data_IF_697853854824
#
_entry.id   IF_697853854824
#
_cell.length_a   1.000
_cell.length_b   1.000
_cell.length_c   1.000
_cell.angle_alpha   90.00
_cell.angle_beta   90.00
_cell.angle_gamma   90.00
#
_symmetry.space_group_name_H-M   'P 1'
#
loop_
_entity.id
_entity.type
_entity.pdbx_description
1 polymer ?
#
# COMPACT_ATOMS: atom_id res chain seq x y z
N UNK A 1 -31.03 -3.59 3.77
CA UNK A 1 -30.21 -5.30 3.37
C UNK A 1 -28.94 -4.47 3.89
N UNK A 2 -28.31 -5.77 4.96
CA UNK A 2 -26.98 -5.22 5.86
C UNK A 2 -26.06 -5.55 4.50
N UNK A 3 -26.29 -6.56 3.58
CA UNK A 3 -25.04 -6.50 2.48
C UNK A 3 -24.62 -5.02 1.98
N UNK A 4 -25.67 -4.31 1.82
CA UNK A 4 -25.40 -3.53 0.93
C UNK A 4 -25.09 -2.20 2.10
N UNK A 5 -24.78 -2.61 2.96
CA UNK A 5 -24.71 -0.97 4.31
C UNK A 5 -22.84 -1.50 3.94
N UNK A 6 -22.20 -2.64 3.90
CA UNK A 6 -20.61 -2.64 3.87
C UNK A 6 -20.57 -2.13 2.34
N UNK A 7 -20.95 -2.35 1.75
CA UNK A 7 -20.38 -1.68 0.07
C UNK A 7 -20.37 0.23 0.27
N UNK A 8 -20.94 0.42 1.13
CA UNK A 8 -21.16 1.81 1.01
C UNK A 8 -20.34 2.30 2.16
N UNK A 9 -20.04 1.50 3.05
CA UNK A 9 -18.82 2.16 4.26
C UNK A 9 -17.49 1.83 3.91
N UNK A 10 -17.11 2.48 2.80
CA UNK A 10 -15.81 2.37 2.13
C UNK A 10 -14.92 3.17 2.66
N UNK A 11 -13.49 3.76 2.28
CA UNK A 11 -12.98 4.69 1.74
C UNK A 11 -11.67 4.46 1.39
N UNK A 12 -11.15 5.28 0.35
CA UNK A 12 -10.01 5.40 -0.33
C UNK A 12 -8.92 6.36 0.25
N UNK A 13 -7.65 5.48 0.38
CA UNK A 13 -6.51 6.33 0.50
C UNK A 13 -5.30 6.25 -0.63
N UNK A 14 -4.98 7.15 -0.97
CA UNK A 14 -3.70 7.42 -2.21
C UNK A 14 -2.38 7.74 -1.45
N UNK A 15 -1.06 7.07 -1.46
CA UNK A 15 -0.13 7.31 -0.97
C UNK A 15 1.46 7.19 -2.25
N UNK A 16 2.18 7.81 -1.39
CA UNK A 16 3.45 8.35 -2.34
C UNK A 16 4.75 7.34 -1.68
N UNK A 17 5.51 6.91 -2.55
CA UNK A 17 6.46 6.49 -2.48
C UNK A 17 7.60 6.52 -3.37
N UNK A 18 9.36 6.49 -3.45
CA UNK A 18 9.92 6.40 -4.70
C UNK A 18 10.41 4.95 -4.68
N UNK A 19 11.15 4.51 -5.65
CA UNK A 19 12.01 4.02 -5.92
C UNK A 19 13.13 4.51 -6.15
N UNK A 20 14.50 3.92 -5.59
CA UNK A 20 15.57 4.67 -5.91
C UNK A 20 15.99 4.45 -7.59
N UNK A 21 16.83 5.35 -7.81
CA UNK A 21 16.87 5.92 -9.00
C UNK A 21 18.37 4.91 -9.91
N UNK A 22 17.65 3.70 -9.95
CA UNK A 22 18.19 2.34 -10.30
C UNK A 22 17.30 1.94 -11.68
N UNK A 23 18.33 1.34 -12.63
CA UNK A 23 17.12 0.86 -13.36
C UNK A 23 17.32 -0.80 -13.14
N UNK A 24 17.89 -1.01 -12.34
CA UNK A 24 17.93 -2.68 -11.70
C UNK A 24 17.16 -3.15 -10.63
N UNK A 25 17.29 -2.09 -9.56
CA UNK A 25 16.18 -1.56 -8.55
C UNK A 25 14.81 -1.85 -9.21
N UNK A 26 14.75 -0.84 -9.82
CA UNK A 26 12.99 -0.34 -10.74
C UNK A 26 12.90 -2.24 -11.71
N UNK A 27 13.46 -2.13 -12.10
CA UNK A 27 13.18 -4.07 -12.92
C UNK A 27 13.06 -4.83 -11.80
N UNK A 28 13.79 -4.71 -10.92
CA UNK A 28 13.53 -5.98 -9.65
C UNK A 28 12.47 -5.72 -8.87
N UNK A 29 12.03 -4.93 -8.64
CA UNK A 29 10.36 -4.49 -7.80
C UNK A 29 9.43 -4.17 -8.88
N UNK A 30 9.51 -4.29 -10.01
CA UNK A 30 8.33 -4.90 -11.15
C UNK A 30 8.37 -6.03 -11.19
N UNK A 31 9.73 -7.07 -11.26
CA UNK A 31 9.64 -8.28 -11.35
C UNK A 31 9.17 -8.83 -10.02
N UNK A 32 9.33 -8.71 -8.95
CA UNK A 32 8.47 -9.13 -7.33
C UNK A 32 7.01 -8.91 -7.78
N UNK A 33 6.59 -7.78 -7.94
CA UNK A 33 5.22 -7.99 -8.16
C UNK A 33 4.52 -8.20 -9.31
N UNK A 34 5.37 -9.51 -9.79
CA UNK A 34 4.43 -9.96 -10.66
C UNK A 34 4.26 -11.45 -10.44
N UNK A 35 4.50 -12.15 -9.24
CA UNK A 35 4.71 -12.90 -8.17
C UNK A 35 5.04 -12.59 -7.03
N UNK A 36 3.62 -11.76 -6.75
CA UNK A 36 3.93 -11.65 -5.03
C UNK A 36 3.94 -12.65 -4.65
N UNK A 37 4.15 -13.23 -2.97
CA UNK A 37 4.02 -14.32 -2.17
C UNK A 37 2.17 -14.65 -2.07
N UNK A 38 2.34 -15.73 -1.48
CA UNK A 38 0.75 -15.77 -1.02
C UNK A 38 0.62 -15.17 0.12
N UNK A 39 1.69 -15.67 0.95
CA UNK A 39 1.32 -15.06 2.14
C UNK A 39 1.10 -13.44 2.28
N UNK A 40 1.42 -12.93 1.09
CA UNK A 40 1.80 -11.31 1.76
C UNK A 40 0.10 -10.64 1.17
N UNK A 41 -0.39 -11.53 -0.32
CA UNK A 41 -1.73 -11.48 -0.72
C UNK A 41 -3.02 -11.76 0.50
N UNK A 42 -2.47 -13.19 1.26
CA UNK A 42 -3.43 -13.29 2.08
C UNK A 42 -3.73 -12.32 3.43
N UNK A 43 -2.56 -11.99 3.86
CA UNK A 43 -2.29 -10.86 4.71
C UNK A 43 -2.74 -9.71 4.51
N UNK A 44 -2.73 -9.12 3.06
CA UNK A 44 -3.59 -7.96 2.99
C UNK A 44 -4.73 -7.81 2.94
N UNK A 45 -5.30 -8.79 2.47
CA UNK A 45 -6.86 -9.35 2.21
C UNK A 45 -7.51 -9.77 3.71
N UNK A 46 -6.96 -9.76 4.30
CA UNK A 46 -7.33 -10.69 6.03
C UNK A 46 -7.02 -9.42 6.69
N UNK A 47 -6.51 -8.20 6.95
CA UNK A 47 -6.91 -7.06 7.02
C UNK A 47 -8.06 -5.98 6.61
N UNK A 48 -8.33 -6.36 5.83
CA UNK A 48 -9.43 -5.36 5.02
C UNK A 48 -9.55 -5.20 3.76
N UNK A 49 -7.83 -5.25 3.66
CA UNK A 49 -7.89 -4.57 2.26
C UNK A 49 -8.80 -4.85 0.86
N UNK A 50 -9.67 -4.04 0.24
CA UNK A 50 -10.44 -4.58 -0.22
C UNK A 50 -9.66 -4.51 -2.16
N UNK A 51 -9.26 -3.24 -2.30
CA UNK A 51 -8.10 -2.96 -3.65
C UNK A 51 -7.36 -2.37 -3.35
N UNK A 52 -5.97 -2.87 -4.00
CA UNK A 52 -4.64 -2.47 -3.48
C UNK A 52 -4.04 -1.95 -5.13
N UNK A 53 -4.07 -1.27 -5.74
CA UNK A 53 -3.13 -0.95 -6.91
C UNK A 53 -1.73 0.02 -6.94
N UNK A 54 -1.19 -0.44 -7.42
CA UNK A 54 0.53 0.55 -7.82
C UNK A 54 1.00 0.87 -8.66
N UNK A 55 0.94 2.22 -9.03
CA UNK A 55 0.93 2.59 -10.04
C UNK A 55 2.56 3.35 -10.44
N UNK A 56 3.50 3.42 -11.04
CA UNK A 56 4.89 3.81 -11.50
C UNK A 56 4.89 4.61 -12.30
N UNK A 57 5.39 5.92 -12.48
CA UNK A 57 5.58 7.10 -13.07
C UNK A 57 7.10 7.56 -12.72
N UNK A 58 8.11 7.34 -13.87
CA UNK A 58 10.09 7.28 -13.22
C UNK A 58 10.25 6.50 -12.07
N UNK A 59 10.44 7.33 -11.20
CA UNK A 59 10.77 6.59 -9.89
C UNK A 59 9.69 7.10 -8.55
N UNK A 60 8.62 7.49 -9.14
CA UNK A 60 7.35 8.28 -8.34
C UNK A 60 6.75 6.70 -8.48
N UNK A 61 5.97 6.11 -7.34
CA UNK A 61 5.28 4.84 -7.72
C UNK A 61 3.60 5.96 -6.33
N UNK A 62 2.94 4.96 -6.44
CA UNK A 62 1.57 6.01 -6.16
C UNK A 62 0.42 5.05 -5.78
N UNK A 63 0.11 4.18 -4.96
CA UNK A 63 -0.68 3.55 -4.65
C UNK A 63 -2.08 3.91 -4.11
N UNK A 64 -3.42 3.31 -4.69
CA UNK A 64 -4.57 3.01 -4.47
C UNK A 64 -5.10 1.89 -3.35
N UNK A 65 -5.54 2.60 -1.98
CA UNK A 65 -6.26 1.77 -1.82
C UNK A 65 -7.84 1.71 -1.24
N UNK A 66 -8.68 0.48 -1.52
CA UNK A 66 -10.09 0.80 -1.37
C UNK A 66 -10.34 -0.14 0.00
N UNK A 67 -11.10 0.04 1.19
CA UNK A 67 -10.85 0.13 2.26
C UNK A 67 -12.28 0.19 3.28
N UNK A 68 -12.39 -0.83 4.15
CA UNK A 68 -13.82 -0.44 5.49
C UNK A 68 -13.53 0.99 5.97
N UNK A 69 -14.68 1.52 6.05
CA UNK A 69 -14.76 3.36 6.92
C UNK A 69 -13.53 3.03 8.40
N UNK A 70 -13.51 1.70 9.28
CA UNK A 70 -12.97 1.77 10.04
C UNK A 70 -11.64 1.26 10.37
N UNK A 71 -11.22 1.08 8.64
CA UNK A 71 -9.43 0.72 8.68
C UNK A 71 -8.65 1.77 9.01
N UNK A 72 -7.73 1.29 9.65
CA UNK A 72 -6.55 2.32 10.59
C UNK A 72 -5.35 1.83 9.94
N UNK A 73 -4.90 2.68 9.14
CA UNK A 73 -3.74 2.46 8.21
C UNK A 73 -2.32 2.35 9.37
N UNK A 74 -1.82 2.56 10.02
CA UNK A 74 -1.14 2.48 11.13
C UNK A 74 -1.31 0.73 11.87
N UNK A 75 -2.62 1.25 12.60
CA UNK A 75 -2.78 -0.40 13.09
C UNK A 75 -2.61 -1.56 12.25
N UNK A 76 -3.83 -1.24 11.36
CA UNK A 76 -3.87 -2.52 10.48
C UNK A 76 -2.38 -3.19 9.42
N UNK A 77 -1.80 -2.29 8.94
CA UNK A 77 -0.47 -2.12 8.47
C UNK A 77 0.36 -3.23 9.22
N UNK A 78 0.64 -2.81 10.65
CA UNK A 78 1.03 -2.78 11.64
C UNK A 78 0.55 -4.68 12.21
N UNK A 79 -0.55 -4.94 12.38
CA UNK A 79 -1.12 -6.35 12.24
C UNK A 79 -0.99 -6.98 11.10
N UNK A 80 -0.69 -6.42 10.16
CA UNK A 80 -0.38 -7.14 8.69
C UNK A 80 1.02 -7.36 8.44
N UNK A 81 2.10 -6.75 9.03
CA UNK A 81 3.32 -6.76 9.32
C UNK A 81 3.86 -7.77 10.28
N UNK A 82 2.85 -8.09 11.39
CA UNK A 82 2.95 -9.24 12.57
C UNK A 82 2.34 -10.32 12.17
N UNK A 83 1.25 -10.46 11.22
CA UNK A 83 0.58 -12.13 10.79
C UNK A 83 1.79 -13.34 10.53
N UNK A 84 2.32 -12.62 9.82
CA UNK A 84 3.59 -13.82 9.19
C UNK A 84 5.17 -13.20 9.06
N UNK A 85 6.20 -14.04 9.44
CA UNK A 85 7.17 -13.64 9.20
C UNK A 85 7.77 -13.49 7.49
N UNK A 86 6.25 -14.25 6.34
CA UNK A 86 7.02 -13.70 5.32
C UNK A 86 6.58 -11.88 5.07
N UNK A 87 5.32 -11.76 5.82
CA UNK A 87 5.09 -10.53 5.61
C UNK A 87 6.12 -9.14 6.03
N UNK A 88 6.73 -10.02 6.68
CA UNK A 88 7.45 -8.59 7.72
C UNK A 88 9.19 -8.52 6.67
N UNK A 89 9.09 -9.55 6.31
CA UNK A 89 10.24 -10.36 5.16
C UNK A 89 10.22 -9.36 3.71
N UNK A 90 8.72 -9.11 3.19
CA UNK A 90 8.46 -8.75 2.07
C UNK A 90 8.50 -7.87 2.25
N UNK A 91 8.20 -6.94 3.43
CA UNK A 91 8.22 -5.22 3.74
C UNK A 91 10.20 -5.34 3.38
N UNK A 92 10.29 -5.64 4.37
CA UNK A 92 11.77 -5.67 4.45
C UNK A 92 12.81 -5.51 3.20
N UNK A 93 12.76 -6.83 2.04
CA UNK A 93 12.97 -6.88 0.79
C UNK A 93 12.67 -5.35 -0.24
N UNK A 94 10.96 -5.26 0.06
CA UNK A 94 11.04 -3.78 -0.95
C UNK A 94 11.43 -2.80 -0.14
N UNK A 95 11.41 -2.44 0.63
CA UNK A 95 12.29 -1.07 1.00
C UNK A 95 13.79 -1.21 0.69
N UNK A 96 14.32 -2.17 0.00
CA UNK A 96 15.87 -2.20 -0.16
C UNK A 96 15.94 -1.13 -1.92
N UNK A 97 14.63 -1.36 -2.39
CA UNK A 97 14.40 -1.32 -3.39
C UNK A 97 14.06 0.82 -3.65
N UNK A 98 13.65 1.17 -2.55
CA UNK A 98 12.70 2.19 -1.99
C UNK A 98 13.18 3.28 -1.16
N UNK A 99 12.59 4.35 -1.32
CA UNK A 99 13.27 5.61 -0.97
C UNK A 99 11.87 6.60 -0.43
N UNK A 100 12.03 7.27 0.48
CA UNK A 100 10.83 7.83 1.12
C UNK A 100 10.74 9.39 0.33
N UNK A 101 9.79 9.49 -0.18
CA UNK A 101 9.33 10.72 -0.77
C UNK A 101 9.71 12.17 0.31
N UNK A 102 9.96 13.40 -0.28
CA UNK A 102 10.66 14.45 0.88
C UNK A 102 8.96 14.56 1.87
N UNK A 103 7.96 14.21 1.62
CA UNK A 103 6.84 14.53 1.99
C UNK A 103 6.70 14.03 3.47
N UNK A 104 7.20 12.80 3.13
CA UNK A 104 7.21 11.68 4.25
C UNK A 104 7.28 12.05 5.92
N UNK A 105 6.45 12.16 6.50
CA UNK A 105 6.90 12.36 7.68
C UNK A 105 7.97 10.86 8.23
N UNK A 106 8.47 11.32 9.53
CA UNK A 106 9.78 10.26 10.52
C UNK A 106 9.51 9.19 10.35
N UNK A 107 7.95 8.95 10.74
CA UNK A 107 7.49 7.73 10.85
C UNK A 107 6.62 7.07 9.99
N UNK A 108 6.65 7.65 8.69
CA UNK A 108 6.43 7.21 7.52
C UNK A 108 7.11 6.58 6.27
N UNK A 109 6.88 5.56 6.06
CA UNK A 109 7.32 5.19 4.51
C UNK A 109 6.75 5.17 3.53
N UNK A 110 5.29 4.72 3.09
CA UNK A 110 4.48 5.11 2.17
C UNK A 110 3.56 6.68 2.98
N UNK A 111 3.46 7.73 1.90
CA UNK A 111 3.09 9.32 2.56
C UNK A 111 1.98 9.03 2.02
N UNK A 112 1.25 9.19 3.28
CA UNK A 112 -0.16 9.75 2.82
C UNK A 112 -0.46 10.94 2.03
N UNK A 113 -2.07 10.92 0.97
CA UNK A 113 -2.03 11.95 0.28
C UNK A 113 -3.08 12.80 0.40
N UNK A 114 -3.47 13.76 1.11
CA UNK A 114 -4.85 14.79 0.64
C UNK A 114 -5.54 14.56 -0.35
N UNK A 115 -6.83 13.99 -0.13
CA UNK A 115 -7.68 14.30 -1.53
C UNK A 115 -8.59 15.61 -1.35
N UNK A 116 -8.04 15.94 -2.54
CA UNK A 116 -8.46 17.50 -2.87
C UNK A 116 -9.54 18.18 -3.59
N UNK A 117 -9.90 16.53 -4.52
CA UNK A 117 -11.21 16.81 -5.25
C UNK A 117 -11.78 15.52 -5.24
N UNK A 118 -12.78 15.66 -5.31
CA UNK A 118 -13.77 14.17 -5.39
C UNK A 118 -15.45 14.89 -6.24
N UNK A 119 -15.40 14.22 -7.52
CA UNK A 119 -16.67 14.76 -8.43
C UNK A 119 -18.01 14.49 -7.73
N UNK A 120 -17.90 13.51 -6.88
CA UNK A 120 -19.04 13.47 -5.79
C UNK A 120 -19.40 14.10 -4.73
N UNK A 121 -18.64 15.09 -4.59
CA UNK A 121 -18.74 15.87 -3.62
C UNK A 121 -19.69 17.27 -3.67
#
# INVERSE_FOLDING_TARGET
IKGLKVYFNMKTYAMALDLLEDLDSIEQYKAFHLEVWPEVIGGLKSIGIKEMRIFLSGTRLFMVLNVPDDFDLENDFQAYTDSSPKAANWDELMRTYQKKVPEAADNEWWSPMEEVFNLNW
#
